data_IF_204830867465
#
_entry.id   IF_204830867465
#
_cell.length_a   1.000
_cell.length_b   1.000
_cell.length_c   1.000
_cell.angle_alpha   90.00
_cell.angle_beta   90.00
_cell.angle_gamma   90.00
#
_symmetry.space_group_name_H-M   'P 1'
#
loop_
_entity.id
_entity.type
_entity.pdbx_description
1 polymer ?
#
# COMPACT_ATOMS: atom_id res chain seq x y z
N UNK A 1 -13.92 -6.56 -12.81
CA UNK A 1 -13.65 -5.66 -11.96
C UNK A 1 -15.15 -4.98 -11.46
N UNK A 2 -16.07 -5.70 -12.10
CA UNK A 2 -17.64 -5.43 -11.78
C UNK A 2 -18.50 -6.57 -10.64
N UNK A 3 -18.13 -7.49 -10.66
CA UNK A 3 -18.29 -8.96 -9.71
C UNK A 3 -18.29 -8.37 -8.45
N UNK A 4 -17.83 -7.45 -7.81
CA UNK A 4 -17.80 -7.25 -6.20
C UNK A 4 -18.40 -6.06 -5.59
N UNK A 5 -19.43 -5.63 -6.05
CA UNK A 5 -20.14 -4.00 -6.28
C UNK A 5 -21.95 -4.27 -5.03
N UNK A 6 -21.69 -6.00 -4.89
CA UNK A 6 -23.11 -6.20 -4.39
C UNK A 6 -22.49 -6.41 -2.57
N UNK A 7 -21.07 -5.89 -2.28
CA UNK A 7 -20.70 -5.73 -0.87
C UNK A 7 -20.48 -4.48 -0.58
N UNK A 8 -20.43 -3.65 -1.31
CA UNK A 8 -20.19 -2.33 -1.09
C UNK A 8 -21.25 -1.16 -1.79
N UNK A 9 -21.69 -0.58 -0.91
CA UNK A 9 -22.71 0.42 -1.45
C UNK A 9 -22.36 1.91 -1.98
N UNK A 10 -20.79 1.93 -1.24
CA UNK A 10 -19.88 3.20 -1.88
C UNK A 10 -18.66 3.44 -1.57
N UNK A 11 -17.75 3.88 -2.50
CA UNK A 11 -16.17 3.95 -2.01
C UNK A 11 -15.92 5.02 -2.12
N UNK A 12 -15.38 5.73 -1.37
CA UNK A 12 -14.79 6.93 -1.06
C UNK A 12 -13.34 7.47 -0.79
N UNK A 13 -12.26 7.94 -2.12
CA UNK A 13 -11.22 7.61 -2.42
C UNK A 13 -10.75 9.53 -1.62
N UNK A 14 -9.65 8.94 -0.93
CA UNK A 14 -9.37 10.31 -0.45
C UNK A 14 -7.65 10.01 -1.35
N UNK A 15 -7.06 11.12 -1.70
CA UNK A 15 -6.23 11.45 -2.42
C UNK A 15 -5.85 12.61 -3.14
N UNK A 16 -4.43 13.05 -3.61
CA UNK A 16 -3.88 13.98 -4.62
C UNK A 16 -5.12 14.17 -5.91
N UNK A 17 -5.24 15.26 -6.19
CA UNK A 17 -5.89 15.33 -7.38
C UNK A 17 -5.40 14.96 -8.47
N UNK A 18 -3.94 14.96 -8.62
CA UNK A 18 -3.63 13.90 -9.81
C UNK A 18 -3.60 12.19 -10.21
N UNK A 19 -3.82 12.04 -8.85
CA UNK A 19 -4.25 10.46 -8.68
C UNK A 19 -5.81 10.68 -8.67
N UNK A 20 -6.63 11.50 -8.40
CA UNK A 20 -8.05 11.37 -9.01
C UNK A 20 -8.51 11.23 -10.05
N UNK A 21 -7.85 12.27 -11.16
CA UNK A 21 -7.94 12.73 -12.22
C UNK A 21 -7.61 11.08 -13.10
N UNK A 22 -6.87 10.27 -12.38
CA UNK A 22 -6.19 8.66 -13.68
C UNK A 22 -7.92 7.99 -13.19
N UNK A 23 -8.50 7.96 -12.24
CA UNK A 23 -10.01 7.11 -11.54
C UNK A 23 -10.96 7.61 -12.37
N UNK A 24 -11.80 6.97 -13.22
CA UNK A 24 -12.81 7.05 -13.84
C UNK A 24 -13.93 7.63 -13.11
N UNK A 25 -14.22 8.15 -13.63
CA UNK A 25 -16.28 8.24 -12.75
C UNK A 25 -17.64 7.67 -12.85
N UNK A 26 -17.58 6.87 -11.32
CA UNK A 26 -18.50 6.45 -11.26
C UNK A 26 -19.64 6.72 -10.70
N UNK A 27 -20.89 6.41 -10.93
CA UNK A 27 -22.03 6.88 -9.98
C UNK A 27 -21.57 6.59 -8.08
N UNK A 28 -20.92 5.15 -7.80
CA UNK A 28 -20.78 4.89 -6.80
C UNK A 28 -19.15 5.00 -5.88
N UNK A 29 -18.31 5.93 -7.03
CA UNK A 29 -17.23 6.52 -6.48
C UNK A 29 -17.34 8.04 -6.25
N UNK A 30 -16.95 8.36 -4.88
CA UNK A 30 -16.79 9.52 -4.36
C UNK A 30 -15.18 10.00 -4.17
N UNK A 31 -14.94 11.12 -4.86
CA UNK A 31 -13.15 11.51 -4.92
C UNK A 31 -13.23 12.81 -3.99
N UNK A 32 -12.30 12.59 -3.37
CA UNK A 32 -12.36 14.00 -1.88
C UNK A 32 -10.81 13.84 -1.92
N UNK A 33 -10.71 15.35 -2.66
CA UNK A 33 -9.06 16.03 -1.94
C UNK A 33 -9.18 17.22 -1.04
N UNK A 34 -7.54 17.30 0.11
CA UNK A 34 -7.42 17.97 0.85
C UNK A 34 -6.11 18.78 0.46
N UNK A 35 -6.61 20.29 0.60
CA UNK A 35 -5.09 20.74 0.28
C UNK A 35 -3.43 20.22 1.04
N UNK A 36 -3.79 19.48 2.08
CA UNK A 36 -3.10 19.37 2.67
C UNK A 36 -2.40 17.76 2.03
N UNK A 37 -3.10 17.35 1.37
CA UNK A 37 -2.14 15.93 0.33
C UNK A 37 -1.67 16.73 -0.87
N UNK A 38 -1.33 17.66 -1.68
CA UNK A 38 -0.47 18.57 -2.17
C UNK A 38 0.51 19.00 -1.64
N UNK A 39 0.64 18.76 -0.46
CA UNK A 39 1.92 19.35 0.76
C UNK A 39 2.64 18.31 0.76
N UNK A 40 3.80 18.99 1.64
CA UNK A 40 4.67 17.86 1.88
C UNK A 40 4.44 16.38 2.64
N UNK A 41 5.26 15.46 2.84
CA UNK A 41 5.11 14.62 3.79
C UNK A 41 4.56 14.87 5.25
N UNK A 42 5.37 15.64 5.58
CA UNK A 42 4.76 16.05 7.45
C UNK A 42 3.83 16.55 7.37
N UNK A 43 3.19 17.34 6.71
CA UNK A 43 1.67 18.14 6.27
C UNK A 43 0.79 17.18 6.40
N UNK A 44 0.99 15.97 5.53
CA UNK A 44 0.18 15.05 5.19
C UNK A 44 -0.23 14.23 6.43
N UNK A 45 1.18 13.35 6.88
CA UNK A 45 1.05 12.88 8.45
C UNK A 45 0.22 13.72 9.43
N UNK A 46 0.87 15.11 9.40
CA UNK A 46 0.26 15.35 10.80
C UNK A 46 -1.42 15.86 10.75
N UNK A 47 -1.92 15.68 8.95
CA UNK A 47 -2.99 15.97 8.87
C UNK A 47 -4.16 14.41 9.01
N UNK A 48 -3.32 13.29 8.41
CA UNK A 48 -3.54 11.92 9.27
C UNK A 48 -3.63 11.42 10.17
N UNK A 49 -2.76 11.71 11.31
CA UNK A 49 -2.81 11.50 12.69
C UNK A 49 -4.10 12.72 13.37
N UNK A 50 -4.26 13.61 12.77
CA UNK A 50 -5.33 14.86 13.40
C UNK A 50 -6.92 14.86 13.31
N UNK A 51 -6.77 14.41 11.76
CA UNK A 51 -8.04 15.11 11.35
C UNK A 51 -8.70 13.96 10.57
N UNK A 52 -8.35 13.06 9.72
CA UNK A 52 -8.57 11.19 9.26
C UNK A 52 -9.91 10.75 10.00
N UNK A 53 -9.28 10.96 11.27
CA UNK A 53 -10.61 9.92 12.15
C UNK A 53 -11.74 10.80 11.93
N UNK A 54 -11.74 12.20 12.16
CA UNK A 54 -12.88 12.98 12.16
C UNK A 54 -13.55 12.96 10.80
N UNK A 55 -12.84 13.36 9.51
CA UNK A 55 -13.68 12.73 8.35
C UNK A 55 -13.94 11.54 8.10
N UNK A 56 -13.40 10.74 8.09
CA UNK A 56 -14.15 9.18 8.32
C UNK A 56 -15.23 8.98 9.19
N UNK A 57 -15.64 9.41 10.45
CA UNK A 57 -16.54 9.49 10.81
C UNK A 57 -17.89 10.52 10.44
N UNK A 58 -17.43 11.45 9.87
CA UNK A 58 -18.59 12.73 9.14
C UNK A 58 -18.85 11.77 7.66
N UNK A 59 -18.06 11.01 6.84
CA UNK A 59 -18.79 10.51 5.92
C UNK A 59 -18.82 8.95 6.16
N UNK A 60 -19.18 8.44 7.38
CA UNK A 60 -19.73 7.13 8.07
C UNK A 60 -19.16 5.98 7.22
N UNK A 61 -17.54 6.26 6.87
CA UNK A 61 -17.02 5.36 6.43
C UNK A 61 -17.01 4.03 7.54
N UNK A 62 -17.34 2.85 7.55
CA UNK A 62 -17.11 1.47 7.96
C UNK A 62 -15.98 0.65 7.65
N UNK A 63 -15.57 1.11 6.59
CA UNK A 63 -14.12 0.21 6.94
C UNK A 63 -13.14 0.80 6.14
N UNK A 64 -11.79 0.82 6.59
CA UNK A 64 -10.28 1.58 5.67
C UNK A 64 -9.54 0.74 4.92
N UNK A 65 -9.31 1.18 3.96
CA UNK A 65 -8.16 0.19 3.07
C UNK A 65 -7.06 0.95 3.04
N UNK A 66 -5.94 1.06 3.57
CA UNK A 66 -4.74 1.60 3.58
C UNK A 66 -3.50 1.24 2.49
N UNK A 67 -3.11 1.30 1.56
CA UNK A 67 -2.08 0.36 0.28
C UNK A 67 -1.20 1.13 1.07
N UNK A 68 -0.62 0.82 2.61
CA UNK A 68 1.00 1.07 2.54
C UNK A 68 0.87 0.96 4.18
N UNK A 69 1.41 1.60 4.51
CA UNK A 69 1.56 2.31 6.85
C UNK A 69 1.06 3.39 6.36
N UNK A 70 0.42 3.65 7.37
CA UNK A 70 0.12 4.88 7.66
C UNK A 70 -0.20 5.23 9.00
N UNK A 71 -0.83 6.13 10.00
CA UNK A 71 -1.61 6.64 10.95
C UNK A 71 -2.55 7.03 11.00
N UNK A 72 -3.32 5.30 11.54
CA UNK A 72 -4.42 5.16 11.85
C UNK A 72 -4.97 5.19 13.35
N UNK A 73 -5.61 5.78 13.81
CA UNK A 73 -6.10 5.63 15.31
C UNK A 73 -6.86 4.26 15.61
N UNK A 74 -6.88 3.66 16.91
CA UNK A 74 -7.83 2.54 16.87
C UNK A 74 -9.49 2.36 16.76
N UNK A 75 -9.82 3.35 16.07
CA UNK A 75 -11.33 3.85 16.41
C UNK A 75 -11.81 3.03 15.11
N UNK A 76 -11.24 2.77 14.36
CA UNK A 76 -12.26 2.14 12.44
C UNK A 76 -10.90 1.07 12.55
N UNK A 77 -11.86 0.08 12.45
CA UNK A 77 -11.41 -1.00 11.79
C UNK A 77 -10.78 -0.59 10.02
N UNK A 78 -9.13 -1.13 9.73
CA UNK A 78 -8.66 -1.09 9.01
C UNK A 78 -8.09 -2.51 7.90
N UNK A 79 -8.24 -2.46 6.75
CA UNK A 79 -6.94 -3.41 5.86
C UNK A 79 -5.99 -2.53 5.38
N UNK A 80 -4.98 -3.25 5.33
CA UNK A 80 -3.22 -2.81 4.89
C UNK A 80 -2.49 -3.56 3.90
N UNK A 81 -1.57 -2.85 3.78
CA UNK A 81 -0.88 -3.86 2.55
C UNK A 81 0.55 -3.73 2.92
N UNK A 82 0.98 -4.59 2.61
CA UNK A 82 2.78 -4.69 2.57
C UNK A 82 3.28 -4.57 1.90
N UNK A 83 3.45 -3.65 1.04
CA UNK A 83 3.84 -2.90 -0.59
C UNK A 83 5.79 -3.00 -0.39
N UNK A 84 5.97 -2.88 0.51
CA UNK A 84 7.61 -2.91 0.86
C UNK A 84 8.30 -3.32 1.84
N UNK A 85 9.18 -4.87 1.54
CA UNK A 85 9.62 -5.55 2.78
C UNK A 85 11.27 -5.08 2.90
N UNK A 86 11.44 -3.68 2.23
CA UNK A 86 13.04 -3.64 2.00
C UNK A 86 13.26 -3.23 4.08
N UNK A 87 11.98 -2.80 4.55
CA UNK A 87 12.64 -2.52 6.36
C UNK A 87 12.63 -3.39 7.23
N UNK A 88 12.38 -4.56 7.03
CA UNK A 88 12.48 -5.88 7.46
C UNK A 88 13.51 -6.77 7.38
N UNK A 89 14.29 -6.26 5.95
CA UNK A 89 15.60 -7.25 5.40
C UNK A 89 16.72 -6.62 6.13
N UNK A 90 17.17 -6.63 6.85
CA UNK A 90 18.13 -6.25 8.26
C UNK A 90 19.55 -6.66 7.43
N UNK A 91 19.64 -7.83 6.21
CA UNK A 91 20.92 -7.96 6.03
C UNK A 91 20.77 -6.81 4.19
N UNK A 92 20.22 -6.34 3.76
CA UNK A 92 19.88 -5.24 2.93
C UNK A 92 20.19 -4.05 3.62
N UNK A 93 19.44 -3.93 4.65
CA UNK A 93 19.48 -2.86 5.55
C UNK A 93 21.39 -2.23 5.87
N UNK A 94 21.91 -3.17 6.21
CA UNK A 94 22.95 -3.03 6.49
C UNK A 94 23.94 -2.31 5.32
N UNK A 95 23.76 -2.21 4.04
CA UNK A 95 24.33 -1.59 3.22
C UNK A 95 23.92 -0.21 3.05
N UNK A 96 23.19 0.29 3.73
CA UNK A 96 22.59 1.30 4.22
C UNK A 96 23.10 1.76 5.47
N UNK A 97 24.18 1.51 6.22
CA UNK A 97 24.24 1.59 7.35
C UNK A 97 25.33 3.38 7.56
N UNK A 98 25.47 4.02 8.64
CA UNK A 98 25.98 5.25 8.66
C UNK A 98 24.72 6.43 7.41
N UNK A 99 23.83 5.82 6.81
CA UNK A 99 23.58 7.05 6.25
C UNK A 99 21.88 7.24 6.64
N UNK A 100 21.45 8.30 6.03
CA UNK A 100 20.24 9.02 6.59
C UNK A 100 19.09 7.99 5.99
N UNK A 101 19.21 7.09 5.10
CA UNK A 101 18.36 6.40 4.47
C UNK A 101 18.01 5.21 5.58
N UNK A 102 19.73 4.41 6.45
CA UNK A 102 19.11 3.82 7.35
C UNK A 102 18.66 4.00 8.34
N UNK A 103 18.31 5.54 8.88
CA UNK A 103 17.41 5.56 9.60
C UNK A 103 16.16 5.72 9.37
N UNK A 104 15.90 6.46 7.82
CA UNK A 104 14.40 6.21 7.56
C UNK A 104 14.02 4.96 7.35
N UNK A 105 14.31 3.86 7.39
CA UNK A 105 13.88 2.86 6.75
C UNK A 105 13.80 1.85 8.44
N UNK A 106 14.67 2.12 9.07
CA UNK A 106 14.14 1.42 10.48
C UNK A 106 13.01 2.58 11.42
N UNK A 107 12.91 3.79 11.13
CA UNK A 107 11.38 4.21 11.14
C UNK A 107 10.41 3.75 10.98
N UNK A 108 11.05 3.39 8.99
CA UNK A 108 9.54 2.70 8.63
C UNK A 108 9.12 1.50 8.76
N UNK A 109 10.46 0.54 9.31
CA UNK A 109 9.74 -0.62 10.03
C UNK A 109 9.09 -0.03 11.00
N UNK A 110 9.55 0.45 12.27
CA UNK A 110 8.45 0.43 13.97
C UNK A 110 7.08 1.06 12.90
N UNK A 111 7.43 2.21 11.97
CA UNK A 111 5.71 2.61 11.40
C UNK A 111 5.00 1.34 11.14
N UNK A 112 5.42 0.78 9.83
CA UNK A 112 5.03 -0.57 9.41
C UNK A 112 4.35 -1.50 10.18
N UNK A 113 4.86 -1.98 11.44
CA UNK A 113 4.83 -2.87 11.86
C UNK A 113 3.88 -2.31 13.33
N UNK A 114 3.63 -1.34 13.65
CA UNK A 114 2.34 -0.43 14.64
C UNK A 114 1.39 -0.47 13.67
N UNK A 115 1.14 -0.01 12.68
CA UNK A 115 0.24 -0.81 11.54
C UNK A 115 -0.19 -1.62 11.35
N UNK A 116 0.29 -2.59 10.98
CA UNK A 116 0.00 -3.99 10.36
C UNK A 116 -0.51 -4.55 12.03
N UNK A 117 0.21 -4.28 12.82
CA UNK A 117 -0.25 -5.05 14.47
C UNK A 117 -1.92 -4.23 15.05
N UNK A 118 -1.69 -3.34 14.26
CA UNK A 118 -3.73 -2.68 14.82
C UNK A 118 -4.59 -2.84 13.34
N UNK A 119 -4.17 -3.43 12.15
CA UNK A 119 -4.87 -3.76 11.64
C UNK A 119 -6.13 -4.95 11.59
N UNK A 120 -7.10 -5.36 11.30
CA UNK A 120 -7.91 -6.04 11.50
C UNK A 120 -7.65 -7.10 10.00
N UNK A 121 -6.53 -6.50 8.59
CA UNK A 121 -6.77 -7.61 7.58
C UNK A 121 -4.98 -7.43 7.18
N UNK A 122 -4.64 -8.13 6.60
CA UNK A 122 -3.49 -7.18 6.52
C UNK A 122 -3.16 -8.16 4.67
N UNK A 123 -2.60 -7.85 3.55
CA UNK A 123 -2.38 -8.07 2.55
C UNK A 123 -1.16 -8.23 2.02
N UNK A 124 -0.91 -8.92 1.56
CA UNK A 124 0.77 -9.89 1.26
C UNK A 124 0.43 -10.04 -0.82
N UNK A 125 1.93 -9.35 -1.06
CA UNK A 125 1.94 -9.56 -2.37
C UNK A 125 2.42 -10.88 -3.26
N UNK A 126 2.95 -11.59 -1.97
CA UNK A 126 3.49 -12.77 -2.71
C UNK A 126 4.03 -13.23 -0.86
N UNK A 127 4.03 -14.95 -1.06
CA UNK A 127 4.09 -15.85 0.33
C UNK A 127 5.57 -15.33 0.88
N UNK A 128 6.74 -14.68 -0.04
CA UNK A 128 7.53 -14.45 1.21
C UNK A 128 7.61 -13.24 1.26
N UNK A 129 6.93 -12.61 1.29
CA UNK A 129 6.41 -11.18 2.02
C UNK A 129 5.90 -11.68 3.13
N UNK A 130 4.60 -12.57 3.12
CA UNK A 130 3.75 -12.80 4.34
C UNK A 130 4.92 -13.58 5.32
N UNK A 131 6.05 -14.23 4.75
CA UNK A 131 6.85 -14.98 5.82
C UNK A 131 7.77 -14.09 6.49
N UNK A 132 8.38 -13.60 5.37
CA UNK A 132 9.25 -12.19 6.20
C UNK A 132 8.40 -11.13 7.02
N UNK A 133 7.94 -10.52 6.81
CA UNK A 133 7.37 -9.57 7.05
C UNK A 133 6.54 -10.21 8.82
N UNK A 134 6.05 -11.54 8.53
CA UNK A 134 5.32 -11.79 9.54
C UNK A 134 5.82 -12.09 10.67
N UNK A 135 7.14 -12.74 10.72
CA UNK A 135 8.11 -12.98 12.10
C UNK A 135 8.50 -11.98 12.63
N UNK A 136 7.91 -10.62 12.48
CA UNK A 136 8.23 -9.27 13.01
C UNK A 136 6.76 -8.92 13.91
N UNK A 137 5.62 -9.32 13.89
CA UNK A 137 4.15 -8.90 13.64
C UNK A 137 4.27 -9.69 15.10
N UNK A 138 3.87 -8.52 16.43
CA UNK A 138 3.50 -9.57 18.00
C UNK A 138 2.37 -10.82 17.92
N UNK A 139 1.29 -10.42 16.55
CA UNK A 139 0.26 -11.66 16.69
C UNK A 139 -0.19 -11.83 15.59
N UNK A 140 -0.94 -13.24 15.37
CA UNK A 140 -1.55 -13.35 14.17
C UNK A 140 -2.84 -12.59 13.78
N UNK A 141 -2.68 -11.81 12.47
CA UNK A 141 -3.09 -11.23 11.98
C UNK A 141 -3.63 -11.87 10.30
N UNK A 142 -5.14 -11.48 10.90
CA UNK A 142 -5.72 -12.14 9.13
C UNK A 142 -5.27 -11.80 8.30
N UNK A 143 -4.92 -12.71 7.22
CA UNK A 143 -3.61 -12.17 6.06
C UNK A 143 -4.74 -12.94 5.01
N UNK A 144 -4.51 -12.09 3.92
CA UNK A 144 -4.26 -12.87 2.31
C UNK A 144 -2.97 -12.53 1.07
N UNK A 145 -3.28 -13.60 0.65
CA UNK A 145 -2.21 -13.24 -0.50
C UNK A 145 -2.67 -12.57 -1.84
N UNK A 146 -2.37 -11.50 -1.75
CA UNK A 146 -2.44 -10.93 -3.56
C UNK A 146 -1.93 -10.03 -4.27
N UNK A 147 -1.85 -10.89 -5.15
CA UNK A 147 -0.29 -10.58 -5.91
C UNK A 147 -1.29 -9.38 -6.71
N UNK A 148 -0.14 -8.56 -7.68
CA UNK A 148 -0.64 -7.16 -8.29
C UNK A 148 -0.88 -7.84 -9.81
N UNK A 149 -2.07 -7.22 -9.84
CA UNK A 149 -2.72 -6.97 -11.51
C UNK A 149 -1.46 -7.02 -12.41
N UNK A 150 -1.65 -7.68 -13.92
CA UNK A 150 -0.79 -7.34 -14.51
C UNK A 150 -1.76 -6.54 -15.81
N UNK A 151 -1.30 -5.73 -16.52
CA UNK A 151 -2.32 -4.90 -17.25
C UNK A 151 -2.70 -6.11 -18.59
N UNK A 152 -3.36 -6.29 -19.28
CA UNK A 152 -3.45 -7.87 -20.75
C UNK A 152 -2.16 -6.80 -21.94
N UNK A 153 -2.10 -5.81 -21.96
CA UNK A 153 -0.73 -5.55 -22.72
C UNK A 153 0.29 -5.80 -22.44
N UNK A 154 0.78 -6.48 -21.49
CA UNK A 154 1.73 -6.97 -21.09
C UNK A 154 1.76 -8.49 -21.54
N UNK A 155 0.81 -8.74 -21.86
CA UNK A 155 0.53 -10.15 -22.43
C UNK A 155 1.31 -10.38 -23.91
N UNK A 156 2.65 -11.35 -23.90
CA UNK A 156 2.88 -11.41 -25.16
C UNK A 156 3.05 -12.75 -25.09
N UNK A 157 2.06 -12.91 -26.53
CA UNK A 157 2.39 -14.62 -27.40
C UNK A 157 3.93 -14.50 -27.82
N UNK A 158 4.91 -15.11 -27.35
CA UNK A 158 6.29 -15.62 -27.39
C UNK A 158 6.17 -16.10 -28.65
N UNK A 159 6.18 -15.42 -30.04
CA UNK A 159 6.82 -15.81 -31.06
C UNK A 159 8.27 -16.79 -30.87
N UNK A 160 8.35 -18.22 -31.08
CA UNK A 160 9.16 -18.85 -30.73
C UNK A 160 10.50 -17.89 -31.85
N UNK A 161 10.97 -16.91 -31.25
CA UNK A 161 12.28 -17.01 -31.96
C UNK A 161 13.42 -17.50 -31.55
N UNK A 162 13.61 -18.25 -32.52
CA UNK A 162 14.82 -19.33 -32.39
C UNK A 162 16.14 -18.68 -32.55
N UNK A 163 16.79 -18.05 -31.63
CA UNK A 163 17.77 -17.34 -31.06
C UNK A 163 18.88 -18.51 -30.46
N UNK A 164 19.81 -18.68 -31.00
CA UNK A 164 20.69 -19.29 -30.11
C UNK A 164 21.45 -18.10 -29.18
N UNK A 165 21.33 -17.35 -29.12
CA UNK A 165 21.66 -15.99 -28.35
C UNK A 165 20.63 -16.16 -26.67
N UNK A 166 21.54 -15.62 -25.91
CA UNK A 166 20.82 -15.46 -24.36
C UNK A 166 20.77 -13.66 -24.27
N UNK A 167 19.88 -13.58 -24.50
CA UNK A 167 19.66 -12.04 -24.31
C UNK A 167 18.95 -11.64 -22.91
N UNK A 168 19.40 -11.00 -21.82
CA UNK A 168 19.02 -10.24 -20.49
C UNK A 168 18.79 -8.70 -20.52
N UNK A 169 17.51 -8.87 -20.48
CA UNK A 169 16.54 -8.27 -20.23
C UNK A 169 16.65 -7.40 -18.77
N UNK A 170 17.24 -6.05 -18.45
CA UNK A 170 17.17 -5.50 -16.91
C UNK A 170 15.84 -4.55 -17.09
N UNK A 171 14.93 -4.42 -16.58
CA UNK A 171 13.99 -3.24 -16.50
C UNK A 171 14.19 -2.63 -15.11
N UNK A 172 14.20 -1.56 -14.93
CA UNK A 172 14.41 -0.69 -13.62
C UNK A 172 14.21 0.30 -13.97
N UNK A 173 13.33 1.49 -12.50
CA UNK A 173 13.20 2.75 -12.58
C UNK A 173 14.37 3.23 -12.40
N UNK A 174 14.69 4.26 -13.13
CA UNK A 174 15.85 4.94 -12.70
C UNK A 174 15.37 6.45 -12.13
#
# INVERSE_FOLDING_TARGET
AEHYLDDFEDVIIWSKQSTLDLIVDKSWIKKINYPSFERNLLVRVFWQRFFLENELKKNKVDIVFLPGSGFINKSLDFVTMCRNVLPFDEKELQKYKYSIAFVKFKLLKLIQVSTFNKSIGLIYLNDFAKTFVGKNLNKSINSKIIPHGCNKSFYFKRDKVKSNEKVYIYVSRL
#
